data_IF_414982941329
#
_entry.id   IF_414982941329
#
_cell.length_a   1.000
_cell.length_b   1.000
_cell.length_c   1.000
_cell.angle_alpha   90.00
_cell.angle_beta   90.00
_cell.angle_gamma   90.00
#
_symmetry.space_group_name_H-M   'P 1'
#
loop_
_entity.id
_entity.type
_entity.pdbx_description
1 polymer ?
#
# COMPACT_ATOMS: atom_id res chain seq x y z
N UNK A 1 6.67 21.10 -0.49
CA UNK A 1 5.19 20.76 -1.06
C UNK A 1 4.18 21.41 -0.25
N UNK A 2 3.06 22.38 -0.74
CA UNK A 2 2.17 23.09 0.37
C UNK A 2 1.33 22.26 0.71
N UNK A 3 0.88 22.22 2.31
CA UNK A 3 -0.28 21.04 2.79
C UNK A 3 -1.37 22.12 2.17
N UNK A 4 -2.63 21.88 2.33
CA UNK A 4 -3.64 22.47 2.50
C UNK A 4 -4.49 21.44 3.87
N UNK A 5 -5.38 22.65 4.70
CA UNK A 5 -7.00 22.20 5.27
C UNK A 5 -8.19 22.83 5.12
N UNK A 6 -8.78 21.90 4.49
CA UNK A 6 -10.53 22.43 4.67
C UNK A 6 -11.52 22.10 5.80
N UNK A 7 -11.48 23.27 6.38
CA UNK A 7 -12.52 23.08 7.65
C UNK A 7 -14.20 23.23 7.18
N UNK A 8 -14.85 22.82 8.20
CA UNK A 8 -16.26 23.73 7.86
C UNK A 8 -16.97 22.53 8.59
N UNK A 9 -18.52 23.17 8.54
CA UNK A 9 -19.43 22.32 9.38
C UNK A 9 -20.57 21.45 7.93
N UNK A 10 -21.10 20.10 8.30
CA UNK A 10 -21.59 19.68 7.67
C UNK A 10 -22.58 20.20 6.84
N UNK A 11 -22.56 20.03 5.58
CA UNK A 11 -23.50 21.19 4.37
C UNK A 11 -22.68 21.92 4.32
N UNK A 12 -21.50 22.80 4.60
CA UNK A 12 -20.71 24.18 4.27
C UNK A 12 -20.08 23.88 2.78
N UNK A 13 -20.11 22.85 2.13
CA UNK A 13 -19.50 22.58 0.78
C UNK A 13 -18.26 22.53 0.32
N UNK A 14 -17.53 21.60 1.94
CA UNK A 14 -16.02 21.23 2.18
C UNK A 14 -15.45 20.23 0.49
N UNK A 15 -16.89 19.12 0.30
CA UNK A 15 -16.25 18.62 -0.73
C UNK A 15 -16.52 18.76 -1.92
N UNK A 16 -17.64 20.07 -2.13
CA UNK A 16 -17.43 20.54 -3.37
C UNK A 16 -16.19 21.16 -3.54
N UNK A 17 -15.77 22.14 -3.23
CA UNK A 17 -14.50 23.04 -2.63
C UNK A 17 -13.61 22.09 -3.13
N UNK A 18 -13.18 20.97 -2.45
CA UNK A 18 -12.23 19.68 -2.59
C UNK A 18 -12.38 19.50 -4.21
N UNK A 19 -13.22 19.19 -4.78
CA UNK A 19 -13.69 18.58 -5.86
C UNK A 19 -13.19 19.51 -6.76
N UNK A 20 -13.82 21.02 -6.74
CA UNK A 20 -12.89 22.56 -7.91
C UNK A 20 -11.65 22.25 -8.08
N UNK A 21 -11.17 21.80 -6.42
CA UNK A 21 -9.33 21.80 -6.82
C UNK A 21 -9.10 21.32 -7.39
N UNK A 22 -9.13 19.66 -7.09
CA UNK A 22 -9.06 18.41 -7.96
C UNK A 22 -9.27 19.11 -9.06
N UNK A 23 -10.32 19.18 -9.83
CA UNK A 23 -10.56 19.59 -11.12
C UNK A 23 -9.57 20.53 -11.81
N UNK A 24 -9.42 21.52 -10.98
CA UNK A 24 -8.11 22.38 -11.15
C UNK A 24 -7.17 22.19 -11.62
N UNK A 25 -6.48 21.75 -10.39
CA UNK A 25 -5.20 20.71 -10.71
C UNK A 25 -5.25 19.98 -11.91
N UNK A 26 -5.72 18.98 -11.71
CA UNK A 26 -5.85 17.31 -12.86
C UNK A 26 -5.85 18.72 -14.43
N UNK A 27 -6.79 19.82 -14.68
CA UNK A 27 -6.61 20.71 -15.88
C UNK A 27 -5.54 21.73 -15.73
N UNK A 28 -4.70 21.92 -14.97
CA UNK A 28 -3.66 22.95 -15.33
C UNK A 28 -2.22 22.65 -14.85
N UNK A 29 -2.05 21.54 -14.28
CA UNK A 29 -0.76 20.92 -13.99
C UNK A 29 -0.94 19.37 -14.62
N UNK A 30 0.28 18.82 -14.83
CA UNK A 30 0.74 17.49 -15.26
C UNK A 30 0.76 16.62 -13.81
N UNK A 31 0.84 17.04 -12.80
CA UNK A 31 0.69 16.41 -11.29
C UNK A 31 0.42 14.86 -11.54
N UNK A 32 0.16 14.13 -11.04
CA UNK A 32 -0.73 12.59 -10.47
C UNK A 32 -1.23 13.47 -8.88
N UNK A 33 -2.47 12.42 -9.17
CA UNK A 33 -3.83 12.83 -8.30
C UNK A 33 -4.29 11.71 -7.41
N UNK A 34 -3.58 11.55 -6.28
CA UNK A 34 -4.65 9.99 -5.61
C UNK A 34 -4.81 10.57 -4.77
N UNK A 35 -6.55 10.10 -4.40
CA UNK A 35 -7.49 10.46 -3.70
C UNK A 35 -7.47 9.28 -2.70
N UNK A 36 -8.11 9.35 -1.19
CA UNK A 36 -8.28 8.64 -0.05
C UNK A 36 -9.49 9.33 -0.41
N UNK A 37 -10.65 8.02 -0.35
CA UNK A 37 -12.15 8.88 -0.69
C UNK A 37 -13.24 7.25 0.17
N UNK A 38 -12.95 7.57 1.67
CA UNK A 38 -13.71 6.55 2.64
C UNK A 38 -15.49 6.72 2.53
N UNK A 39 -15.67 7.93 2.03
CA UNK A 39 -17.71 7.54 1.60
C UNK A 39 -17.52 7.72 0.15
N UNK A 40 -16.61 7.34 -0.66
CA UNK A 40 -17.17 6.98 -2.13
C UNK A 40 -17.77 8.25 -2.81
N UNK A 41 -17.56 9.65 -2.43
CA UNK A 41 -18.10 10.92 -2.69
C UNK A 41 -17.29 11.46 -3.98
N UNK A 42 -16.07 10.67 -4.37
CA UNK A 42 -15.12 11.18 -5.41
C UNK A 42 -15.14 10.27 -7.14
N UNK A 43 -15.59 9.50 -6.71
CA UNK A 43 -15.37 8.50 -7.82
C UNK A 43 -16.35 9.03 -9.02
N UNK A 44 -17.66 9.68 -9.18
CA UNK A 44 -18.37 10.53 -10.29
C UNK A 44 -16.81 11.47 -10.82
N UNK A 45 -16.50 12.38 -10.27
CA UNK A 45 -15.66 13.05 -10.21
C UNK A 45 -14.04 12.51 -11.72
N UNK A 46 -13.95 11.32 -10.43
CA UNK A 46 -12.56 10.78 -10.70
C UNK A 46 -12.44 9.93 -12.46
N UNK A 47 -13.89 9.39 -12.65
CA UNK A 47 -14.91 8.72 -13.89
C UNK A 47 -14.49 9.56 -15.04
N UNK A 48 -15.22 10.87 -14.70
CA UNK A 48 -15.57 12.12 -15.21
C UNK A 48 -14.19 12.58 -15.90
N UNK A 49 -13.10 12.66 -15.20
CA UNK A 49 -11.81 12.99 -15.92
C UNK A 49 -10.78 11.71 -16.19
N UNK A 50 -11.52 10.14 -16.49
CA UNK A 50 -10.57 8.88 -17.71
C UNK A 50 -9.96 8.87 -16.32
N UNK A 51 -10.46 8.99 -15.04
CA UNK A 51 -9.77 8.71 -13.80
C UNK A 51 -9.51 6.84 -13.76
N UNK A 52 -9.15 6.32 -12.15
CA UNK A 52 -9.31 4.79 -11.90
C UNK A 52 -9.73 4.88 -10.41
N UNK A 53 -11.14 3.94 -10.41
CA UNK A 53 -11.49 3.76 -9.23
C UNK A 53 -11.43 2.51 -8.76
N UNK A 54 -10.27 2.78 -7.32
CA UNK A 54 -10.04 1.14 -7.10
C UNK A 54 -10.84 0.98 -5.23
N UNK A 55 -11.54 -0.12 -5.62
CA UNK A 55 -12.22 -0.39 -4.46
C UNK A 55 -11.57 -1.18 -3.77
N UNK A 56 -10.66 -0.59 -2.29
CA UNK A 56 -10.26 -1.48 -1.81
C UNK A 56 -11.18 -1.91 -0.39
N UNK A 57 -11.41 -3.31 -0.37
CA UNK A 57 -12.80 -3.89 0.73
C UNK A 57 -12.87 -5.40 1.12
N UNK A 58 -12.83 -6.11 2.00
CA UNK A 58 -13.03 -7.38 1.82
C UNK A 58 -13.55 -8.00 1.20
N UNK A 59 -14.59 -7.73 0.37
CA UNK A 59 -15.39 -7.79 -0.97
C UNK A 59 -15.44 -7.98 -1.98
N UNK A 60 -13.88 -6.82 -2.11
CA UNK A 60 -13.64 -6.66 -3.33
C UNK A 60 -12.74 -7.63 -4.20
N UNK A 61 -12.39 -7.24 -5.44
CA UNK A 61 -11.81 -8.36 -6.53
C UNK A 61 -10.45 -7.40 -6.71
N UNK A 62 -10.55 -6.49 -6.30
CA UNK A 62 -9.56 -5.27 -6.86
C UNK A 62 -8.48 -5.59 -5.98
N UNK A 63 -7.17 -5.65 -5.83
CA UNK A 63 -6.27 -5.86 -4.87
C UNK A 63 -4.87 -5.11 -4.93
N UNK A 64 -4.02 -4.43 -4.38
CA UNK A 64 -2.99 -3.49 -4.24
C UNK A 64 -2.40 -4.71 -3.31
N UNK A 65 -0.91 -4.89 -4.40
CA UNK A 65 -0.02 -5.40 -3.41
C UNK A 65 0.81 -4.17 -2.41
N UNK A 66 0.78 -4.79 -0.95
CA UNK A 66 1.96 -3.74 -0.10
C UNK A 66 3.10 -4.08 -0.81
N UNK A 67 3.60 -5.37 -1.13
CA UNK A 67 5.23 -5.69 -1.32
C UNK A 67 5.57 -5.44 -2.91
N UNK A 68 4.80 -4.73 -3.40
CA UNK A 68 4.98 -4.21 -5.19
C UNK A 68 6.23 -3.42 -4.72
N UNK A 69 7.23 -3.66 -5.55
CA UNK A 69 8.75 -2.78 -5.48
C UNK A 69 8.76 -2.00 -6.89
N UNK A 70 8.72 -0.35 -6.86
CA UNK A 70 9.34 -0.19 -8.22
C UNK A 70 10.63 0.20 -8.01
N UNK A 71 11.38 -0.52 -9.05
CA UNK A 71 12.46 -0.79 -8.98
C UNK A 71 13.70 0.57 -9.98
N UNK A 72 12.31 1.38 -10.37
CA UNK A 72 12.95 2.08 -11.15
C UNK A 72 12.80 4.22 -10.49
N UNK A 73 12.19 3.67 -9.20
CA UNK A 73 11.86 5.17 -8.34
C UNK A 73 12.42 6.13 -8.28
N UNK A 74 13.65 6.32 -7.97
CA UNK A 74 15.07 6.88 -7.76
C UNK A 74 16.20 6.55 -7.84
N UNK A 75 17.24 7.30 -8.41
CA UNK A 75 18.73 6.92 -8.48
C UNK A 75 19.59 7.22 -7.64
N UNK A 76 19.11 7.99 -6.26
CA UNK A 76 19.24 8.27 -5.47
C UNK A 76 19.31 6.95 -3.97
N UNK A 77 18.05 6.79 -3.94
CA UNK A 77 17.47 5.63 -3.01
C UNK A 77 17.14 4.31 -3.06
N UNK A 78 17.60 3.80 -2.38
CA UNK A 78 17.67 2.45 -2.17
C UNK A 78 16.26 1.36 -2.19
N UNK A 79 15.29 1.07 -3.28
CA UNK A 79 14.07 0.89 -3.66
C UNK A 79 13.89 -0.33 -2.15
N UNK A 80 14.66 -0.86 -2.02
CA UNK A 80 14.16 -2.23 -0.85
C UNK A 80 14.44 -1.02 0.66
N UNK A 81 15.50 -0.29 0.90
CA UNK A 81 15.09 0.61 2.14
C UNK A 81 13.75 1.37 2.32
N UNK A 82 13.66 2.30 1.25
CA UNK A 82 12.05 2.88 1.42
C UNK A 82 11.19 1.50 1.62
N UNK A 83 10.98 0.07 0.93
CA UNK A 83 9.96 -0.87 0.92
C UNK A 83 9.81 -1.16 2.62
N UNK A 84 11.26 -1.24 2.88
CA UNK A 84 11.27 -2.00 4.35
C UNK A 84 10.72 -1.06 5.49
N UNK A 85 11.02 0.24 5.47
CA UNK A 85 10.64 1.39 6.12
C UNK A 85 8.87 0.89 6.18
N UNK A 86 8.34 0.90 4.92
CA UNK A 86 6.88 0.68 4.61
C UNK A 86 6.34 -0.51 5.14
N UNK A 87 7.12 -1.34 5.14
CA UNK A 87 6.40 -2.93 5.60
C UNK A 87 6.67 -3.19 6.96
N UNK A 88 7.14 -2.49 7.46
CA UNK A 88 7.74 -2.25 9.25
C UNK A 88 7.02 -1.39 9.67
N UNK A 89 6.26 -0.22 8.97
CA UNK A 89 5.63 0.14 9.21
C UNK A 89 3.79 -0.18 9.08
N UNK A 90 3.75 -0.94 8.28
CA UNK A 90 2.69 -1.38 7.79
C UNK A 90 2.09 -2.51 9.24
N UNK A 91 3.84 -3.78 9.21
CA UNK A 91 3.53 -4.49 10.29
C UNK A 91 3.08 -3.69 11.62
N UNK A 92 3.29 -2.53 12.48
CA UNK A 92 3.02 -1.82 13.18
C UNK A 92 1.89 -1.72 13.31
N UNK A 93 1.11 -1.37 11.97
CA UNK A 93 -0.61 -1.14 12.08
C UNK A 93 -1.28 -2.75 12.09
N UNK A 94 -0.65 -3.90 12.14
CA UNK A 94 -1.07 -5.07 11.64
C UNK A 94 -0.94 -5.53 13.29
N UNK A 95 0.20 -5.55 14.11
CA UNK A 95 0.43 -6.10 14.92
C UNK A 95 0.18 -5.22 16.64
N UNK A 96 -0.09 -3.93 16.17
CA UNK A 96 -0.35 -2.78 17.09
C UNK A 96 1.50 -2.03 17.91
N UNK A 97 2.24 -2.95 18.34
CA UNK A 97 3.73 -2.78 18.49
C UNK A 97 3.87 -4.08 18.25
N UNK A 98 5.53 -3.31 17.39
CA UNK A 98 6.44 -4.40 17.30
C UNK A 98 7.76 -3.78 18.15
N UNK A 99 8.53 -5.01 18.49
CA UNK A 99 9.18 -5.00 19.28
C UNK A 99 10.91 -4.67 18.55
N UNK A 100 12.13 -4.24 19.16
CA UNK A 100 13.15 -3.86 18.28
C UNK A 100 13.78 -5.47 17.57
N UNK A 101 13.82 -6.23 17.95
CA UNK A 101 14.29 -8.08 18.13
C UNK A 101 12.73 -8.63 16.46
N UNK A 102 11.72 -7.66 16.87
CA UNK A 102 10.53 -8.50 16.12
C UNK A 102 10.99 -7.39 14.86
N UNK A 103 11.13 -6.21 14.54
CA UNK A 103 11.70 -5.37 13.83
C UNK A 103 13.20 -6.02 12.86
N UNK A 104 13.51 -6.78 13.15
CA UNK A 104 15.16 -7.25 13.15
C UNK A 104 14.77 -8.41 12.32
N UNK A 105 14.01 -8.74 12.70
CA UNK A 105 13.31 -10.18 11.90
C UNK A 105 13.14 -10.03 11.04
N UNK A 106 11.34 -9.06 11.26
CA UNK A 106 10.77 -8.52 9.70
C UNK A 106 11.78 -8.19 8.26
N UNK A 107 12.70 -7.16 9.06
CA UNK A 107 13.60 -6.47 7.78
C UNK A 107 14.73 -7.91 7.66
N UNK A 108 15.28 -8.85 8.25
CA UNK A 108 15.89 -10.09 7.65
C UNK A 108 15.34 -10.91 6.94
N UNK A 109 13.77 -10.89 7.13
CA UNK A 109 12.87 -12.11 5.92
C UNK A 109 12.64 -11.24 4.98
N UNK A 110 12.64 -10.08 5.16
CA UNK A 110 11.89 -9.66 3.65
C UNK A 110 13.65 -9.01 3.06
N UNK A 111 14.29 -8.75 3.37
CA UNK A 111 15.66 -9.06 2.66
C UNK A 111 15.90 -10.26 1.41
N UNK A 112 15.43 -11.57 2.33
CA UNK A 112 15.62 -12.53 1.95
C UNK A 112 14.44 -12.60 0.68
N UNK A 113 13.23 -12.37 1.02
CA UNK A 113 12.46 -12.39 -0.06
C UNK A 113 12.59 -11.60 -1.23
N UNK A 114 13.33 -10.45 -1.23
CA UNK A 114 13.87 -9.49 -2.42
C UNK A 114 14.69 -10.25 -2.81
N UNK A 115 15.49 -10.57 -2.07
CA UNK A 115 17.03 -11.16 -2.74
C UNK A 115 16.71 -12.13 -3.95
N UNK A 116 15.66 -12.90 -3.82
CA UNK A 116 14.90 -14.20 -4.52
C UNK A 116 14.47 -13.51 -6.26
N UNK A 117 13.38 -12.04 -5.60
CA UNK A 117 12.95 -11.85 -6.38
C UNK A 117 14.13 -10.86 -7.40
N UNK A 118 14.80 -10.16 -6.76
CA UNK A 118 16.24 -9.66 -7.81
C UNK A 118 17.06 -10.50 -8.63
N UNK A 119 17.32 -11.88 -8.08
CA UNK A 119 17.82 -12.55 -8.85
C UNK A 119 17.21 -13.13 -10.53
N UNK A 120 15.92 -12.68 -10.34
CA UNK A 120 15.06 -12.82 -11.60
C UNK A 120 13.47 -12.08 -11.37
N UNK A 121 13.87 -10.86 -11.98
CA UNK A 121 13.00 -9.55 -10.98
C UNK A 121 11.65 -9.31 -12.56
N UNK A 122 10.65 -10.34 -12.40
CA UNK A 122 9.76 -10.73 -13.24
C UNK A 122 8.32 -10.26 -12.62
N UNK A 123 7.00 -9.73 -13.40
CA UNK A 123 6.00 -9.21 -12.75
C UNK A 123 5.32 -10.56 -11.16
N UNK A 124 5.87 -11.72 -12.23
CA UNK A 124 5.24 -13.07 -11.92
C UNK A 124 5.44 -13.52 -10.32
N UNK A 125 6.79 -13.05 -10.55
CA UNK A 125 8.07 -13.00 -8.88
C UNK A 125 7.39 -12.54 -7.92
N UNK A 126 7.09 -11.48 -8.58
CA UNK A 126 7.06 -9.78 -7.51
C UNK A 126 6.12 -10.58 -6.21
N UNK A 127 6.86 -10.32 -4.79
CA UNK A 127 6.31 -11.17 -3.37
C UNK A 127 4.98 -10.43 -3.20
N UNK A 128 4.49 -11.65 -2.10
CA UNK A 128 3.52 -10.86 -1.73
C UNK A 128 3.61 -11.62 0.09
N UNK A 129 2.37 -10.55 0.57
CA UNK A 129 2.61 -10.77 2.01
C UNK A 129 2.66 -12.27 2.76
N UNK A 130 2.50 -13.47 1.78
CA UNK A 130 2.56 -14.57 2.07
C UNK A 130 4.01 -15.01 1.84
N UNK A 131 4.92 -14.35 0.82
CA UNK A 131 6.03 -15.22 0.78
C UNK A 131 6.82 -14.86 1.85
N UNK A 132 6.56 -13.24 2.74
CA UNK A 132 7.22 -12.99 3.51
C UNK A 132 6.60 -13.44 4.84
N UNK A 133 5.63 -13.91 5.00
CA UNK A 133 4.85 -14.69 6.66
C UNK A 133 5.41 -16.04 6.17
N UNK A 134 5.65 -17.09 5.18
CA UNK A 134 6.56 -18.10 5.09
C UNK A 134 7.73 -17.76 5.14
N UNK A 135 8.60 -16.99 4.82
CA UNK A 135 9.69 -16.63 5.89
C UNK A 135 10.32 -16.39 6.89
N UNK A 136 9.02 -15.68 7.92
CA UNK A 136 9.41 -15.77 9.11
C UNK A 136 8.83 -16.65 9.77
N UNK A 137 8.08 -17.91 9.27
CA UNK A 137 7.61 -19.17 9.61
C UNK A 137 9.28 -20.17 9.44
N UNK A 138 9.69 -20.19 8.65
CA UNK A 138 10.86 -20.64 8.12
C UNK A 138 11.99 -19.98 9.43
N UNK A 139 12.43 -18.51 9.47
CA UNK A 139 13.04 -18.39 10.61
C UNK A 139 13.03 -19.11 12.20
N UNK A 140 11.74 -18.74 12.47
CA UNK A 140 11.90 -19.56 13.54
C UNK A 140 11.52 -19.14 14.99
N UNK A 141 11.39 -19.87 16.16
CA UNK A 141 11.51 -19.33 17.45
C UNK A 141 10.46 -18.47 17.43
N UNK A 142 10.23 -18.08 19.21
CA UNK A 142 9.26 -17.20 19.69
C UNK A 142 8.64 -16.25 19.45
N UNK A 143 9.49 -15.03 18.50
CA UNK A 143 9.42 -13.74 18.29
C UNK A 143 9.12 -14.04 16.78
N UNK A 144 9.04 -14.92 16.26
CA UNK A 144 8.58 -15.26 14.44
C UNK A 144 7.22 -15.53 14.43
N UNK A 145 6.80 -16.34 15.55
CA UNK A 145 5.63 -17.29 16.23
C UNK A 145 4.66 -15.98 16.11
N UNK A 146 4.93 -15.16 17.56
CA UNK A 146 4.23 -14.02 17.51
C UNK A 146 3.88 -12.86 16.57
N UNK A 147 5.10 -12.90 15.44
CA UNK A 147 4.85 -11.81 14.30
C UNK A 147 3.82 -12.63 13.54
N UNK A 148 3.55 -14.21 13.50
CA UNK A 148 3.15 -15.01 12.56
C UNK A 148 1.10 -14.94 12.93
N UNK A 149 1.08 -14.83 14.43
CA UNK A 149 -0.10 -14.93 14.94
C UNK A 149 -0.92 -13.45 14.52
N UNK A 150 -0.21 -12.38 14.83
CA UNK A 150 -0.72 -11.09 15.15
C UNK A 150 -1.16 -11.03 13.36
N UNK A 151 -0.14 -11.26 12.38
CA UNK A 151 -0.10 -11.26 11.15
C UNK A 151 -0.95 -12.23 10.29
N UNK A 152 -1.43 -13.56 10.53
CA UNK A 152 -2.49 -14.41 10.22
C UNK A 152 -3.55 -14.07 9.52
N UNK A 153 -4.36 -13.21 10.21
CA UNK A 153 -5.43 -12.52 9.97
C UNK A 153 -5.79 -11.72 8.68
N UNK A 154 -4.54 -11.10 7.92
CA UNK A 154 -3.76 -10.36 7.17
C UNK A 154 -3.94 -11.13 6.05
N UNK A 155 -3.13 -12.32 6.48
CA UNK A 155 -2.16 -13.40 5.32
C UNK A 155 -2.99 -14.59 5.03
N UNK A 156 -3.62 -15.16 5.89
CA UNK A 156 -4.50 -16.58 5.58
C UNK A 156 -6.04 -16.41 6.25
N UNK A 157 -6.44 -15.46 7.26
CA UNK A 157 -7.64 -14.69 7.52
C UNK A 157 -8.27 -14.26 6.50
N UNK A 158 -9.20 -13.85 7.21
CA UNK A 158 -10.79 -13.02 6.98
C UNK A 158 -10.19 -11.59 5.85
N UNK A 159 -9.50 -11.24 6.79
CA UNK A 159 -8.19 -10.00 5.98
C UNK A 159 -7.62 -9.78 5.15
N UNK A 160 -7.16 -11.04 4.14
CA UNK A 160 -6.50 -11.17 3.39
C UNK A 160 -6.62 -10.44 2.08
N UNK A 161 -7.19 -9.77 1.94
CA UNK A 161 -7.23 -8.25 1.04
C UNK A 161 -5.73 -7.90 0.26
N UNK A 162 -5.04 -8.06 1.17
CA UNK A 162 -3.70 -7.13 0.87
C UNK A 162 -2.37 -8.31 0.30
N UNK A 163 -3.19 -9.61 0.92
CA UNK A 163 -2.34 -11.05 0.48
C UNK A 163 -2.65 -11.32 -0.78
N UNK A 164 -2.56 -10.61 -2.31
CA UNK A 164 -2.58 -10.66 -3.20
C UNK A 164 -1.81 -10.10 -4.07
N UNK A 165 -1.67 -10.74 -5.20
CA UNK A 165 -0.41 -9.72 -6.83
C UNK A 165 -1.73 -8.30 -7.12
N UNK A 166 -0.99 -7.82 -7.33
CA UNK A 166 -1.87 -6.13 -7.90
C UNK A 166 -2.54 -6.76 -9.58
N UNK A 167 -4.01 -6.38 -9.67
CA UNK A 167 -4.36 -6.53 -10.43
C UNK A 167 -5.55 -5.36 -10.73
N UNK A 168 -5.22 -4.18 -10.42
CA UNK A 168 -5.85 -3.05 -11.55
C UNK A 168 -4.80 -2.09 -11.15
N UNK A 169 -4.83 -1.12 -12.18
CA UNK A 169 -4.01 -0.26 -13.27
C UNK A 169 -3.75 0.80 -12.39
N UNK A 170 -2.48 1.38 -11.50
CA UNK A 170 -3.02 2.38 -10.69
C UNK A 170 -1.78 3.63 -11.85
N UNK A 171 -1.52 3.41 -12.98
CA UNK A 171 -0.83 4.32 -14.32
C UNK A 171 -1.55 5.17 -14.57
N UNK A 172 -3.14 5.64 -14.25
CA UNK A 172 -3.66 6.58 -14.60
C UNK A 172 -3.22 7.70 -13.65
N UNK A 173 -3.40 9.11 -13.89
CA UNK A 173 -3.19 10.17 -13.70
C UNK A 173 -4.16 11.02 -12.52
N UNK A 174 -4.93 9.76 -12.23
CA UNK A 174 -5.88 10.28 -11.34
C UNK A 174 -6.78 9.14 -10.68
N UNK A 175 -6.57 8.84 -9.75
CA UNK A 175 -6.77 7.80 -8.95
C UNK A 175 -7.73 7.82 -7.55
#
# INVERSE_FOLDING_TARGET
>A
KPNGLILGTPGSGKSFSAKREIANAFLVTTDDIAIIDPEAEYAPLVTALGGQVIKVSPASSQYINPMDINLNYSEEDDPLILKSDFILSLAELMMGRVEADEKSIIDQCLRRVYQRFFADPVPEKMPILQDLYDEIGNYGGDRARHIMDCMGIYVTGSLNVFNHRTNVDIASRIV
#
